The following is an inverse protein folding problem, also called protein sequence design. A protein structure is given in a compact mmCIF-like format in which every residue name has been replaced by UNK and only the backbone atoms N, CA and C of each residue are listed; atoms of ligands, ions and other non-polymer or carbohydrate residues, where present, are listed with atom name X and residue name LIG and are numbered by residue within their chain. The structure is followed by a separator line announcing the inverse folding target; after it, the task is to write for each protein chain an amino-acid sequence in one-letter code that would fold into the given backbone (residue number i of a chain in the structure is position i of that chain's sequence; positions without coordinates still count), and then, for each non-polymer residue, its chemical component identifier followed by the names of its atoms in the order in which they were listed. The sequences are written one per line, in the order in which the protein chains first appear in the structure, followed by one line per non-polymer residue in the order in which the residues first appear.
data_IF_283753623026
#
_entry.id   IF_283753623026
#
_cell.length_a   1.000
_cell.length_b   1.000
_cell.length_c   1.000
_cell.angle_alpha   90.00
_cell.angle_beta   90.00
_cell.angle_gamma   90.00
#
_symmetry.space_group_name_H-M   'P 1'
#
loop_
_entity.id
_entity.type
_entity.pdbx_description
1 polymer ?
#
# COMPACT_ATOMS: atom_id res chain seq x y z
N UNK A 1 18.26 18.20 -19.51
CA UNK A 1 18.90 18.00 -18.05
C UNK A 1 19.91 19.02 -17.73
N UNK A 2 19.49 19.70 -17.21
CA UNK A 2 20.94 21.58 -16.32
C UNK A 2 21.14 20.23 -15.30
N UNK A 3 22.72 19.81 -15.84
CA UNK A 3 23.51 18.48 -14.83
C UNK A 3 23.89 19.72 -13.62
N UNK A 4 24.35 21.08 -14.28
CA UNK A 4 24.86 22.15 -13.55
C UNK A 4 23.99 22.92 -12.29
N UNK A 5 23.05 22.70 -13.00
CA UNK A 5 21.54 23.08 -11.65
C UNK A 5 21.76 21.85 -10.63
N UNK A 6 21.80 20.86 -10.76
CA UNK A 6 21.72 19.35 -10.19
C UNK A 6 23.17 19.70 -9.48
N UNK A 7 23.97 19.65 -9.63
CA UNK A 7 25.36 19.56 -9.15
C UNK A 7 25.35 20.93 -7.99
N UNK A 8 25.13 21.98 -8.31
CA UNK A 8 24.64 23.36 -8.04
C UNK A 8 24.06 23.11 -6.41
N UNK A 9 22.63 22.03 -6.95
CA UNK A 9 22.19 21.75 -5.71
C UNK A 9 22.46 20.93 -4.77
N UNK A 10 23.63 19.87 -5.25
CA UNK A 10 23.84 18.92 -4.81
C UNK A 10 24.81 19.88 -3.22
N UNK A 11 25.65 20.67 -4.41
CA UNK A 11 26.73 21.14 -3.18
C UNK A 11 26.49 21.92 -2.12
N UNK A 12 25.22 22.85 -2.56
CA UNK A 12 24.33 23.50 -1.29
C UNK A 12 23.70 23.32 -0.43
N UNK A 13 23.50 21.75 -0.62
CA UNK A 13 22.67 20.71 0.55
C UNK A 13 23.66 20.23 1.38
N UNK A 14 24.65 19.59 0.83
CA UNK A 14 26.22 18.68 1.73
C UNK A 14 26.93 19.74 2.19
N UNK A 15 26.48 21.10 1.67
CA UNK A 15 26.98 21.86 3.11
C UNK A 15 26.25 22.05 4.57
N UNK A 16 25.06 22.19 4.03
CA UNK A 16 24.19 21.66 5.31
C UNK A 16 23.82 20.47 6.10
N UNK A 17 23.79 19.56 5.09
CA UNK A 17 23.25 17.99 5.70
C UNK A 17 24.47 17.39 4.84
N UNK A 18 24.33 16.20 6.02
CA UNK A 18 25.29 15.33 6.24
C UNK A 18 24.37 14.40 4.59
N UNK A 19 25.21 14.50 3.13
CA UNK A 19 24.45 14.00 1.95
C UNK A 19 25.82 12.92 1.25
N UNK A 20 24.62 11.78 0.65
CA UNK A 20 25.65 11.06 -0.08
C UNK A 20 25.00 11.26 -1.35
N UNK A 21 25.91 11.45 -2.47
CA UNK A 21 24.81 10.88 -3.84
C UNK A 21 25.47 9.73 -4.00
N UNK A 22 24.32 9.14 -4.72
CA UNK A 22 23.75 7.20 -4.99
C UNK A 22 23.84 7.19 -6.02
N UNK A 23 24.41 8.07 -6.99
CA UNK A 23 23.53 8.10 -8.75
C UNK A 23 22.12 8.28 -8.68
N UNK A 24 21.79 7.36 -10.19
CA UNK A 24 20.60 7.76 -10.93
C UNK A 24 19.48 6.94 -9.36
N UNK A 25 18.39 7.85 -9.46
CA UNK A 25 17.22 7.41 -8.46
C UNK A 25 16.83 6.14 -8.97
N UNK A 26 16.99 4.90 -8.15
CA UNK A 26 16.77 3.33 -8.13
C UNK A 26 15.50 3.15 -7.39
N UNK A 27 15.00 4.09 -6.12
CA UNK A 27 14.34 4.03 -5.47
C UNK A 27 13.69 5.38 -5.12
N UNK A 28 11.90 5.72 -4.66
CA UNK A 28 11.87 6.61 -4.21
C UNK A 28 10.20 6.08 -3.05
N UNK A 29 10.42 6.34 -1.71
CA UNK A 29 9.75 6.04 -1.20
C UNK A 29 9.36 4.96 -1.14
N UNK A 30 9.92 3.70 -1.04
CA UNK A 30 9.70 2.36 -1.68
C UNK A 30 9.13 1.79 -2.34
N UNK A 31 8.78 2.59 -3.73
CA UNK A 31 8.95 2.23 -4.97
C UNK A 31 10.53 2.12 -5.89
N UNK A 32 10.32 1.55 -6.48
CA UNK A 32 11.17 0.95 -7.43
C UNK A 32 11.19 1.57 -8.78
N UNK A 33 11.98 1.98 -8.98
CA UNK A 33 11.99 3.02 -10.53
C UNK A 33 12.83 2.01 -11.39
N UNK A 34 12.50 1.61 -12.53
CA UNK A 34 13.37 0.36 -13.46
C UNK A 34 13.01 2.03 -14.81
N UNK A 35 14.43 2.29 -15.16
CA UNK A 35 14.45 3.06 -16.10
C UNK A 35 15.60 2.55 -17.05
N UNK A 36 14.97 1.93 -18.29
CA UNK A 36 15.67 2.33 -19.60
C UNK A 36 15.71 3.70 -20.79
N UNK A 37 16.94 4.04 -20.50
CA UNK A 37 17.07 5.58 -21.27
C UNK A 37 17.32 5.18 -22.78
N UNK A 38 17.91 4.36 -23.11
CA UNK A 38 17.95 3.38 -24.86
C UNK A 38 16.45 3.44 -25.05
N UNK A 39 15.45 2.52 -24.70
CA UNK A 39 14.43 2.19 -24.57
C UNK A 39 13.30 3.17 -24.43
N UNK A 40 13.78 4.53 -24.14
CA UNK A 40 12.82 5.48 -23.88
C UNK A 40 12.02 4.71 -22.36
N UNK A 41 11.69 3.55 -21.81
CA UNK A 41 11.17 3.23 -20.49
C UNK A 41 11.72 3.31 -19.40
N UNK A 42 10.39 3.80 -18.53
CA UNK A 42 10.05 4.09 -17.40
C UNK A 42 9.03 3.29 -16.82
N UNK A 43 9.57 2.17 -15.76
CA UNK A 43 8.78 1.68 -15.08
C UNK A 43 8.88 1.37 -13.37
N UNK A 44 7.24 1.42 -12.92
CA UNK A 44 7.63 1.69 -11.60
C UNK A 44 7.03 0.27 -10.65
N UNK A 45 7.57 -0.13 -9.68
CA UNK A 45 7.04 -1.33 -9.02
C UNK A 45 7.22 -1.59 -7.46
N UNK A 46 6.06 -1.78 -6.55
CA UNK A 46 6.66 -1.99 -5.40
C UNK A 46 6.42 -3.16 -4.44
N UNK A 47 6.85 -4.24 -5.39
CA UNK A 47 6.68 -5.59 -5.02
C UNK A 47 7.09 -5.90 -3.56
N UNK A 48 8.33 -5.33 -3.29
CA UNK A 48 8.83 -5.02 -2.28
C UNK A 48 8.24 -4.57 -0.89
N UNK A 49 7.30 -3.48 -0.92
CA UNK A 49 6.07 -2.95 -0.13
C UNK A 49 5.15 -3.98 0.29
N UNK A 50 4.63 -4.68 -1.18
CA UNK A 50 3.80 -5.30 -0.84
C UNK A 50 4.14 -6.80 -0.42
N UNK A 51 4.76 -7.18 -0.35
CA UNK A 51 5.87 -8.29 0.33
C UNK A 51 5.51 -8.06 1.76
N UNK A 52 6.27 -6.92 2.21
CA UNK A 52 6.33 -6.29 3.39
C UNK A 52 4.95 -6.43 3.90
N UNK A 53 3.47 -5.31 3.67
CA UNK A 53 2.79 -5.12 4.28
C UNK A 53 1.53 -6.97 4.54
N UNK A 54 2.12 -7.95 3.34
CA UNK A 54 1.54 -9.46 3.43
C UNK A 54 2.51 -9.86 4.90
N UNK A 55 3.83 -10.12 5.26
CA UNK A 55 3.94 -10.21 6.03
C UNK A 55 3.57 -9.42 7.28
N UNK A 56 3.61 -8.15 7.32
CA UNK A 56 3.41 -7.59 8.08
C UNK A 56 1.70 -7.70 9.22
N UNK A 57 0.78 -8.20 8.32
CA UNK A 57 -0.72 -8.16 8.07
C UNK A 57 -0.71 -9.95 8.67
N UNK A 58 0.17 -11.04 8.46
CA UNK A 58 0.72 -12.70 8.87
C UNK A 58 -0.36 -13.03 7.80
N UNK A 59 -0.56 -12.55 6.29
CA UNK A 59 -1.19 -12.88 5.19
C UNK A 59 0.17 -13.58 4.11
N UNK A 60 0.86 -14.15 4.51
CA UNK A 60 1.98 -14.50 3.61
C UNK A 60 2.00 -16.20 3.16
N UNK A 61 1.01 -16.91 4.24
CA UNK A 61 0.39 -18.01 4.03
C UNK A 61 -0.72 -18.22 3.79
N UNK A 62 -1.36 -17.24 3.30
CA UNK A 62 -3.05 -17.13 3.33
C UNK A 62 -3.74 -17.36 1.44
N UNK A 63 -4.19 -18.18 0.76
CA UNK A 63 -4.43 -18.54 -0.58
C UNK A 63 -4.65 -17.27 -1.26
N UNK A 64 -4.05 -17.22 -2.37
CA UNK A 64 -4.51 -15.99 -3.50
C UNK A 64 -5.98 -16.14 -4.06
N UNK A 65 -6.48 -14.75 -4.06
CA UNK A 65 -7.84 -14.54 -4.98
C UNK A 65 -7.65 -13.74 -5.98
N UNK A 66 -8.49 -13.55 -6.65
CA UNK A 66 -8.51 -13.52 -8.46
C UNK A 66 -8.41 -11.91 -8.54
N UNK A 67 -9.76 -11.52 -7.54
CA UNK A 67 -10.54 -10.31 -7.37
C UNK A 67 -9.87 -9.66 -5.74
N UNK A 68 -9.76 -8.25 -5.75
CA UNK A 68 -9.49 -8.02 -4.58
C UNK A 68 -10.67 -7.43 -3.83
N UNK A 69 -12.28 -7.48 -4.61
CA UNK A 69 -13.49 -7.81 -3.86
C UNK A 69 -14.62 -8.28 -4.77
N UNK A 70 -15.35 -9.23 -3.94
CA UNK A 70 -16.26 -10.15 -4.84
C UNK A 70 -17.66 -9.66 -4.76
N UNK A 71 -17.78 -9.82 -6.35
CA UNK A 71 -18.92 -9.29 -6.74
C UNK A 71 -20.26 -9.44 -6.24
N UNK A 72 -20.90 -8.34 -5.92
CA UNK A 72 -22.10 -8.02 -5.22
C UNK A 72 -22.02 -8.28 -3.46
N UNK A 73 -20.75 -7.92 -3.39
CA UNK A 73 -20.51 -7.81 -1.54
C UNK A 73 -20.54 -6.58 -1.53
N UNK A 74 -21.51 -6.17 -0.12
CA UNK A 74 -21.73 -5.23 0.27
C UNK A 74 -21.92 -5.13 1.35
N UNK A 75 -20.97 -3.69 1.93
CA UNK A 75 -20.45 -4.11 3.38
C UNK A 75 -21.45 -2.47 3.80
N UNK A 76 -21.67 -2.72 5.31
CA UNK A 76 -22.92 -1.75 5.64
C UNK A 76 -22.24 -1.12 6.95
N UNK A 77 -23.14 -0.39 7.50
CA UNK A 77 -22.91 -0.06 8.80
C UNK A 77 -23.13 -0.98 9.84
N UNK A 78 -24.68 -1.64 9.55
CA UNK A 78 -25.06 -2.68 10.62
C UNK A 78 -24.04 -4.11 10.68
N UNK A 79 -22.98 -3.62 9.83
CA UNK A 79 -21.60 -5.15 10.08
C UNK A 79 -20.77 -4.00 10.89
N UNK A 80 -20.95 -3.09 11.19
CA UNK A 80 -20.12 -2.49 12.93
C UNK A 80 -20.25 -3.17 14.17
N UNK A 81 -19.20 -3.10 14.82
CA UNK A 81 -19.70 -3.47 16.29
C UNK A 81 -20.93 -2.86 16.88
N UNK A 82 -21.91 -3.73 17.70
CA UNK A 82 -22.71 -3.03 18.07
C UNK A 82 -23.02 -3.20 19.98
N UNK A 83 -22.40 -4.30 20.35
CA UNK A 83 -22.41 -4.87 21.68
C UNK A 83 -20.65 -4.68 22.09
N UNK A 84 -20.51 -4.47 23.77
CA UNK A 84 -18.76 -4.03 23.82
C UNK A 84 -17.68 -4.97 23.41
N UNK A 85 -18.65 -6.29 23.73
CA UNK A 85 -17.18 -7.57 23.13
C UNK A 85 -17.23 -7.30 21.92
N UNK A 86 -17.83 -7.59 21.17
CA UNK A 86 -17.24 -6.68 19.98
C UNK A 86 -16.69 -5.82 19.21
N UNK A 87 -17.04 -4.87 20.20
CA UNK A 87 -15.97 -3.27 20.34
C UNK A 87 -14.19 -3.59 20.75
N UNK A 88 -14.41 -4.90 22.24
CA UNK A 88 -13.77 -4.92 22.39
C UNK A 88 -12.58 -5.98 21.91
N UNK A 89 -13.21 -7.11 20.82
CA UNK A 89 -12.25 -7.59 19.92
C UNK A 89 -12.14 -7.03 18.62
N UNK A 90 -12.97 -6.05 17.93
CA UNK A 90 -12.21 -5.07 16.71
C UNK A 90 -11.45 -4.27 17.42
N UNK A 91 -11.00 -3.60 18.67
CA UNK A 91 -9.91 -2.96 19.09
C UNK A 91 -8.60 -3.36 18.89
N UNK A 92 -8.28 -4.38 18.45
CA UNK A 92 -7.08 -5.26 18.61
C UNK A 92 -7.04 -5.81 17.22
N UNK A 93 -7.94 -5.23 16.37
CA UNK A 93 -7.69 -5.53 14.98
C UNK A 93 -7.18 -4.25 13.98
N UNK A 94 -5.57 -4.19 13.61
CA UNK A 94 -5.01 -3.59 13.13
C UNK A 94 -5.68 -2.60 11.88
N UNK A 95 -6.73 -2.59 11.98
CA UNK A 95 -7.63 -2.03 10.94
C UNK A 95 -7.14 -0.69 9.93
N UNK A 96 -6.68 0.28 10.61
CA UNK A 96 -6.78 1.86 10.04
C UNK A 96 -5.72 1.71 10.06
N UNK A 97 -4.23 0.47 10.58
CA UNK A 97 -2.83 0.16 9.61
C UNK A 97 -2.81 0.13 8.37
N UNK A 98 -3.95 -1.42 8.17
CA UNK A 98 -3.76 -1.51 6.98
C UNK A 98 -4.65 -1.13 6.06
N UNK A 99 -5.74 -0.15 6.50
CA UNK A 99 -6.48 0.84 5.42
C UNK A 99 -5.46 1.41 4.53
N UNK A 100 -4.39 2.07 5.91
CA UNK A 100 -3.43 3.24 5.39
C UNK A 100 -2.14 2.32 4.52
N UNK A 101 -2.18 0.96 4.81
CA UNK A 101 -0.67 0.31 4.02
C UNK A 101 -1.59 0.40 2.51
N UNK A 102 -2.64 -0.14 2.28
CA UNK A 102 -3.45 -0.59 1.11
C UNK A 102 -3.52 1.13 0.75
N UNK A 103 -3.94 1.87 0.89
CA UNK A 103 -3.77 2.90 0.34
C UNK A 103 -2.39 3.72 0.23
N UNK A 104 -1.75 3.31 0.40
CA UNK A 104 -0.27 3.75 -0.31
C UNK A 104 0.13 2.78 -1.29
N UNK A 105 -0.26 1.89 -1.54
CA UNK A 105 -0.23 0.64 -2.24
C UNK A 105 -0.87 1.24 -3.69
N UNK A 106 -2.04 1.80 -3.47
CA UNK A 106 -3.09 2.06 -4.25
C UNK A 106 -2.71 3.24 -5.19
N UNK A 107 -2.17 4.30 -4.54
CA UNK A 107 -1.77 5.46 -4.87
C UNK A 107 -0.61 5.48 -6.01
N UNK A 108 0.37 4.38 -5.45
CA UNK A 108 1.64 4.86 -6.02
C UNK A 108 1.79 3.90 -7.33
N UNK A 109 1.66 2.19 -7.53
CA UNK A 109 1.34 1.92 -8.79
C UNK A 109 0.31 0.37 -8.71
N UNK A 110 -0.67 0.55 -7.65
CA UNK A 110 -1.45 -0.42 -7.68
C UNK A 110 -3.11 0.15 -7.84
N UNK A 111 -3.40 0.98 -8.64
CA UNK A 111 -4.64 1.70 -8.89
C UNK A 111 -5.90 0.53 -9.22
N UNK A 112 -5.41 -0.80 -9.54
CA UNK A 112 -6.75 -1.64 -9.31
C UNK A 112 -7.64 -2.52 -8.36
N UNK A 113 -6.75 -1.60 -7.09
CA UNK A 113 -7.38 -2.07 -5.68
C UNK A 113 -8.20 -0.69 -5.11
N UNK A 114 -8.32 0.06 -5.81
CA UNK A 114 -8.85 1.52 -5.55
C UNK A 114 -10.44 1.33 -5.08
N UNK A 115 -11.06 0.85 -5.59
CA UNK A 115 -12.14 0.70 -5.33
C UNK A 115 -12.61 -0.22 -3.92
N UNK A 116 -12.09 -1.30 -4.11
CA UNK A 116 -11.77 -2.21 -2.82
C UNK A 116 -11.61 -1.54 -1.64
N UNK A 117 -10.55 -0.53 -1.95
CA UNK A 117 -9.79 0.07 -0.38
C UNK A 117 -10.90 1.47 -0.29
N UNK A 118 -11.59 2.17 -1.00
CA UNK A 118 -12.77 3.22 -1.25
C UNK A 118 -13.58 2.60 -0.65
N UNK A 119 -14.30 1.19 -0.77
CA UNK A 119 -15.25 0.52 0.02
C UNK A 119 -14.85 0.39 1.61
N UNK A 120 -13.58 -0.41 2.22
CA UNK A 120 -13.10 -0.68 3.39
C UNK A 120 -12.82 0.74 4.15
N UNK A 121 -12.61 1.97 3.52
CA UNK A 121 -12.21 3.00 4.38
C UNK A 121 -13.29 3.66 4.95
N UNK A 122 -14.17 3.51 3.99
CA UNK A 122 -15.66 3.89 5.04
C UNK A 122 -16.43 3.90 6.48
N UNK A 123 -14.99 2.19 6.55
CA UNK A 123 -15.64 1.98 8.28
C UNK A 123 -14.63 2.36 9.13
N UNK A 124 -13.46 3.08 8.70
CA UNK A 124 -12.47 3.23 9.19
C UNK A 124 -12.58 3.83 11.16
N UNK A 125 -13.80 4.44 11.34
CA UNK A 125 -14.33 4.43 13.16
C UNK A 125 -14.75 3.75 13.72
N UNK A 126 -15.40 2.60 13.11
CA UNK A 126 -15.73 1.73 13.74
C UNK A 126 -15.82 0.37 13.07
N UNK A 127 -15.30 -0.19 12.55
CA UNK A 127 -14.69 -1.57 11.22
C UNK A 127 -15.33 -3.00 12.49
N UNK A 128 -16.02 -3.78 10.96
CA UNK A 128 -16.57 -4.44 11.95
C UNK A 128 -15.79 -6.09 11.40
N UNK A 129 -15.84 -7.13 12.00
CA UNK A 129 -15.31 -8.26 11.59
C UNK A 129 -15.62 -8.47 9.75
N UNK A 130 -16.93 -8.49 9.13
CA UNK A 130 -16.84 -8.62 7.85
C UNK A 130 -16.53 -7.19 7.06
N UNK A 131 -15.79 -6.17 7.76
CA UNK A 131 -15.49 -4.98 6.99
C UNK A 131 -13.76 -5.11 7.63
N UNK A 132 -12.94 -6.41 8.12
CA UNK A 132 -12.02 -6.86 8.36
C UNK A 132 -11.58 -8.10 7.59
N UNK A 133 -12.65 -8.74 7.17
CA UNK A 133 -12.30 -10.19 6.17
C UNK A 133 -12.29 -9.15 4.74
N UNK A 134 -12.94 -8.19 4.29
CA UNK A 134 -12.96 -7.47 3.12
C UNK A 134 -11.55 -7.23 3.08
N UNK A 135 -10.87 -6.13 4.04
CA UNK A 135 -9.45 -6.07 4.15
C UNK A 135 -8.43 -7.14 4.00
N UNK A 136 -8.85 -8.19 4.37
CA UNK A 136 -7.89 -9.47 4.31
C UNK A 136 -8.49 -10.15 2.74
N UNK A 137 -9.17 -9.94 2.26
CA UNK A 137 -9.36 -10.48 0.94
C UNK A 137 -8.34 -9.58 -0.15
N UNK A 138 -8.42 -8.03 0.41
CA UNK A 138 -7.81 -7.22 -0.15
C UNK A 138 -6.15 -7.56 -0.52
N UNK A 139 -5.21 -8.02 0.79
CA UNK A 139 -4.11 -8.60 0.66
C UNK A 139 -4.40 -9.87 0.20
N UNK A 140 -4.99 -10.71 0.01
CA UNK A 140 -5.26 -12.09 -0.42
C UNK A 140 -4.78 -11.91 -2.14
N UNK A 141 -5.40 -10.82 -2.62
CA UNK A 141 -5.42 -10.31 -4.05
C UNK A 141 -3.85 -9.81 -4.16
N UNK A 142 -3.34 -8.73 -3.14
CA UNK A 142 -2.42 -8.83 -3.45
C UNK A 142 -1.00 -9.46 -3.31
N UNK A 143 -1.20 -10.45 -2.51
CA UNK A 143 -0.64 -12.09 -2.73
C UNK A 143 -0.35 -12.22 -4.13
N UNK A 144 -1.39 -12.76 -4.48
CA UNK A 144 -1.14 -13.11 -5.91
C UNK A 144 -0.83 -12.27 -7.21
N UNK A 145 -0.24 -11.25 -6.76
CA UNK A 145 -0.21 -10.49 -7.88
C UNK A 145 0.98 -9.05 -7.48
N UNK A 146 1.87 -9.87 -6.91
CA UNK A 146 2.70 -8.94 -6.36
C UNK A 146 3.55 -7.96 -6.89
N UNK A 147 3.54 -8.40 -8.22
CA UNK A 147 4.83 -8.06 -9.49
C UNK A 147 3.73 -6.89 -10.38
#
# INVERSE_FOLDING_TARGET
NDMDLIVATQKWLSSTFEMKDMGEASYVLGVKIIRDRSKRFLGLSQETYIKKIIERFRMHNSKPVDTPMEKGSTLSLDQCPKNNEEKIRMSKVPYAAAVGSLMYAMMCTRPDICYAVGMVSRYQSNPGEAHWIAVKRILRYLRGTAD
#
